data_IF_895920665365
#
_entry.id   IF_895920665365
#
_cell.length_a   1.000
_cell.length_b   1.000
_cell.length_c   1.000
_cell.angle_alpha   90.00
_cell.angle_beta   90.00
_cell.angle_gamma   90.00
#
_symmetry.space_group_name_H-M   'P 1'
#
loop_
_entity.id
_entity.type
_entity.pdbx_description
1 polymer ?
#
# COMPACT_ATOMS: atom_id res chain seq x y z
N UNK A 1 50.64 12.02 -23.36
CA UNK A 1 50.13 11.26 -22.62
C UNK A 1 51.17 10.95 -21.28
N UNK A 2 50.46 11.05 -20.32
CA UNK A 2 50.95 10.94 -19.01
C UNK A 2 49.87 10.16 -17.93
N UNK A 3 50.28 8.72 -17.50
CA UNK A 3 49.79 7.67 -17.09
C UNK A 3 48.93 8.44 -16.09
N UNK A 4 47.54 7.50 -16.10
CA UNK A 4 47.02 7.29 -15.51
C UNK A 4 46.93 6.88 -13.74
N UNK A 5 46.87 7.94 -12.33
CA UNK A 5 47.31 7.40 -10.86
C UNK A 5 46.71 5.77 -10.78
N UNK A 6 46.97 5.11 -10.87
CA UNK A 6 46.16 3.47 -9.82
C UNK A 6 45.69 3.86 -8.61
N UNK A 7 44.44 4.08 -8.42
CA UNK A 7 43.76 3.93 -6.76
C UNK A 7 44.04 3.14 -6.18
N UNK A 8 45.45 3.01 -5.13
CA UNK A 8 45.84 2.23 -4.28
C UNK A 8 45.85 3.19 -3.38
N UNK A 9 45.67 4.10 -2.53
CA UNK A 9 45.96 4.41 -1.56
C UNK A 9 46.25 3.22 -0.32
N UNK A 10 47.83 2.58 -0.37
CA UNK A 10 47.88 1.71 1.06
C UNK A 10 48.55 1.96 1.69
N UNK A 11 47.54 2.34 2.87
CA UNK A 11 48.20 2.54 3.93
C UNK A 11 48.93 2.08 4.81
N UNK A 12 50.06 2.10 4.91
CA UNK A 12 51.15 1.29 5.67
C UNK A 12 51.11 1.44 7.33
N UNK A 13 50.57 0.73 8.01
CA UNK A 13 51.02 0.97 9.54
C UNK A 13 52.25 1.74 10.10
N UNK A 14 51.67 3.26 10.58
CA UNK A 14 52.92 3.29 11.43
C UNK A 14 53.61 2.83 12.24
N UNK A 15 54.61 2.73 13.09
CA UNK A 15 55.59 1.85 13.95
C UNK A 15 55.32 1.51 14.95
N UNK A 16 53.77 2.60 15.58
CA UNK A 16 52.94 2.52 16.99
C UNK A 16 51.26 2.55 16.90
N UNK A 17 51.01 1.76 15.32
CA UNK A 17 49.35 1.86 15.03
C UNK A 17 48.73 3.09 15.24
N UNK A 18 49.09 4.43 15.34
CA UNK A 18 48.71 5.84 15.10
C UNK A 18 47.71 5.53 13.80
N UNK A 19 46.92 6.27 13.64
CA UNK A 19 45.30 6.23 12.79
C UNK A 19 46.06 7.21 11.66
N UNK A 20 46.74 6.61 10.77
CA UNK A 20 47.11 7.00 9.70
C UNK A 20 45.77 8.04 8.81
N UNK A 21 45.59 9.37 9.31
CA UNK A 21 45.18 10.50 8.62
C UNK A 21 46.32 11.08 7.91
N UNK A 22 45.39 11.70 6.75
CA UNK A 22 46.20 12.34 5.63
C UNK A 22 46.51 13.48 6.14
N UNK A 23 47.41 14.03 6.28
CA UNK A 23 48.35 15.36 6.95
C UNK A 23 47.68 16.83 5.97
N UNK A 24 47.08 16.42 4.91
CA UNK A 24 46.80 17.37 3.61
C UNK A 24 45.92 16.66 2.92
N UNK A 25 44.54 17.52 2.75
CA UNK A 25 43.79 17.09 1.55
C UNK A 25 44.06 17.07 0.42
N UNK A 26 45.04 17.54 -0.18
CA UNK A 26 45.12 18.45 -1.82
C UNK A 26 45.39 17.27 -2.91
N UNK A 27 45.50 15.89 -2.49
CA UNK A 27 45.00 14.70 -3.21
C UNK A 27 44.33 13.76 -3.02
N UNK A 28 43.25 13.92 -1.75
CA UNK A 28 42.15 13.31 -1.65
C UNK A 28 41.20 13.31 -3.04
N UNK A 29 40.83 12.07 -3.23
CA UNK A 29 40.03 11.81 -4.71
C UNK A 29 38.82 10.90 -4.00
N UNK A 30 37.70 11.61 -4.04
CA UNK A 30 36.81 10.88 -3.23
C UNK A 30 35.78 10.53 -4.38
N UNK A 31 35.29 8.69 -4.27
CA UNK A 31 34.79 7.92 -5.49
C UNK A 31 33.24 8.24 -4.79
N UNK A 32 32.80 9.24 -5.66
CA UNK A 32 31.07 9.86 -4.97
C UNK A 32 30.16 9.35 -5.91
N UNK A 33 30.67 9.10 -7.45
CA UNK A 33 30.25 8.47 -8.58
C UNK A 33 29.73 7.09 -7.71
N UNK A 34 30.48 5.88 -7.64
CA UNK A 34 29.58 4.45 -6.46
C UNK A 34 28.80 5.20 -5.80
N UNK A 35 28.73 5.71 -4.77
CA UNK A 35 27.81 6.09 -3.70
C UNK A 35 26.87 6.36 -4.30
N UNK A 36 26.44 7.78 -5.16
CA UNK A 36 25.56 8.23 -5.73
C UNK A 36 24.66 7.15 -6.66
N UNK A 37 25.63 6.19 -7.30
CA UNK A 37 24.21 5.02 -8.34
C UNK A 37 24.19 4.08 -7.44
N UNK A 38 24.50 3.91 -5.77
CA UNK A 38 24.14 2.65 -5.31
C UNK A 38 23.12 3.05 -4.13
N UNK A 39 23.19 4.45 -3.39
CA UNK A 39 22.66 4.58 -2.27
C UNK A 39 21.48 5.08 -2.13
N UNK A 40 20.62 4.37 -1.95
CA UNK A 40 18.99 4.68 -1.94
C UNK A 40 18.15 4.04 -3.36
N UNK A 41 18.58 3.70 -3.61
CA UNK A 41 17.60 2.88 -4.81
C UNK A 41 16.33 2.22 -4.56
N UNK A 42 16.39 1.29 -3.02
CA UNK A 42 15.36 0.69 -2.73
C UNK A 42 14.29 1.81 -1.92
N UNK A 43 15.07 2.76 -1.39
CA UNK A 43 13.70 3.40 -0.75
C UNK A 43 13.38 4.78 -1.97
N UNK A 44 13.90 5.04 -2.66
CA UNK A 44 13.26 5.80 -4.37
C UNK A 44 12.09 4.44 -4.81
N UNK A 45 12.90 3.51 -5.04
CA UNK A 45 11.59 2.71 -5.41
C UNK A 45 10.45 2.12 -5.04
N UNK A 46 10.60 2.38 -3.69
CA UNK A 46 9.18 1.83 -2.73
C UNK A 46 8.50 3.19 -2.61
N UNK A 47 9.09 3.85 -2.73
CA UNK A 47 7.91 5.30 -3.03
C UNK A 47 7.35 6.35 -4.54
N UNK A 48 8.16 5.36 -5.72
CA UNK A 48 7.72 5.97 -6.58
C UNK A 48 6.39 6.09 -7.17
N UNK A 49 6.06 5.36 -6.87
CA UNK A 49 4.61 4.88 -6.94
C UNK A 49 3.53 5.84 -6.70
N UNK A 50 3.76 6.19 -5.12
CA UNK A 50 2.72 7.45 -4.63
C UNK A 50 3.64 8.65 -4.66
N UNK A 51 5.02 8.75 -4.94
CA UNK A 51 6.10 10.14 -5.71
C UNK A 51 5.11 10.79 -7.50
N UNK A 52 4.75 10.02 -8.21
CA UNK A 52 4.16 9.86 -9.26
C UNK A 52 3.04 10.50 -9.10
N UNK A 53 1.76 10.08 -8.32
CA UNK A 53 0.75 11.03 -7.80
C UNK A 53 0.80 12.25 -8.17
N UNK A 54 2.23 12.85 -7.18
CA UNK A 54 1.99 14.26 -6.77
C UNK A 54 2.84 15.18 -8.25
N UNK A 55 1.84 16.36 -8.36
CA UNK A 55 2.32 17.40 -9.11
C UNK A 55 4.21 17.76 -8.64
N UNK A 56 4.32 17.71 -7.76
CA UNK A 56 6.06 18.02 -6.82
C UNK A 56 7.01 16.81 -7.64
N UNK A 57 6.31 15.60 -8.62
CA UNK A 57 6.93 14.93 -9.06
C UNK A 57 7.58 15.52 -10.32
N UNK A 58 7.82 16.57 -11.04
CA UNK A 58 7.76 17.26 -12.02
C UNK A 58 8.98 18.37 -11.78
N UNK A 59 9.22 18.68 -10.81
CA UNK A 59 9.96 20.04 -9.67
C UNK A 59 11.56 19.33 -10.32
N UNK A 60 12.31 20.11 -10.88
CA UNK A 60 13.32 19.55 -10.68
C UNK A 60 14.54 19.52 -9.72
N UNK A 61 14.63 18.50 -9.06
CA UNK A 61 15.32 18.28 -7.73
C UNK A 61 16.56 17.01 -7.78
N UNK A 62 17.41 17.17 -6.71
CA UNK A 62 18.28 15.89 -6.47
C UNK A 62 16.96 14.31 -6.39
N UNK A 63 17.90 13.36 -6.83
CA UNK A 63 17.22 12.35 -6.36
C UNK A 63 18.09 11.61 -6.33
N UNK A 64 18.00 10.45 -5.38
CA UNK A 64 18.96 9.72 -5.03
C UNK A 64 19.29 8.17 -5.94
N UNK A 65 19.83 7.69 -6.57
CA UNK A 65 19.78 6.58 -7.76
C UNK A 65 18.76 6.86 -8.57
N UNK A 66 18.77 7.47 -9.45
CA UNK A 66 17.41 7.79 -10.17
C UNK A 66 17.36 6.67 -11.43
N UNK A 67 18.28 5.84 -11.68
CA UNK A 67 18.21 5.00 -12.32
C UNK A 67 17.14 4.40 -11.70
N UNK A 68 16.99 3.99 -10.59
CA UNK A 68 15.38 2.86 -10.13
C UNK A 68 14.21 2.80 -10.90
N UNK A 69 14.24 4.81 -11.72
CA UNK A 69 12.96 5.32 -12.09
C UNK A 69 12.94 5.47 -13.39
N UNK A 70 14.04 4.34 -14.03
CA UNK A 70 14.46 4.25 -15.33
C UNK A 70 14.30 3.62 -16.51
N UNK A 71 13.46 2.16 -15.73
CA UNK A 71 13.33 0.85 -16.24
C UNK A 71 12.90 1.02 -17.38
N UNK A 72 13.15 -0.07 -18.03
CA UNK A 72 12.93 0.00 -19.85
C UNK A 72 11.38 -0.58 -19.78
N UNK A 73 11.08 -1.17 -18.53
CA UNK A 73 9.42 -1.54 -18.71
C UNK A 73 9.16 -1.27 -17.24
N UNK A 74 7.51 -0.44 -17.56
CA UNK A 74 6.99 -0.21 -16.13
C UNK A 74 6.11 -1.13 -15.85
N UNK A 75 5.48 -1.32 -14.54
CA UNK A 75 4.67 -2.04 -14.10
C UNK A 75 3.30 -1.24 -14.85
N UNK A 76 2.49 -2.31 -15.00
CA UNK A 76 1.11 -1.98 -15.24
C UNK A 76 0.20 -1.89 -14.52
N UNK A 77 0.18 -2.33 -13.50
CA UNK A 77 -0.43 -2.39 -11.93
C UNK A 77 0.38 -2.22 -10.81
N UNK A 78 -0.51 -1.66 -9.93
CA UNK A 78 0.33 -1.74 -7.80
C UNK A 78 0.45 -2.97 -8.08
N UNK A 79 1.56 -3.41 -7.17
CA UNK A 79 1.41 -4.53 -6.73
C UNK A 79 0.64 -5.28 -5.37
N UNK A 80 0.17 -5.90 -5.18
CA UNK A 80 -0.70 -6.34 -4.18
C UNK A 80 0.12 -6.44 -2.72
N UNK A 81 0.27 -5.60 -1.74
CA UNK A 81 0.91 -5.89 -0.97
C UNK A 81 0.28 -6.92 0.06
N UNK A 82 0.12 -7.20 0.11
CA UNK A 82 -0.73 -8.77 1.09
C UNK A 82 -1.52 -9.94 0.14
N UNK A 83 -1.13 -10.75 0.00
CA UNK A 83 -2.19 -12.17 0.48
C UNK A 83 -3.19 -12.31 1.39
N UNK A 84 -4.68 -12.13 0.62
CA UNK A 84 -5.39 -12.40 1.34
C UNK A 84 -6.22 -12.99 0.35
N UNK A 85 -7.26 -13.61 0.96
CA UNK A 85 -8.78 -14.18 -0.06
C UNK A 85 -9.76 -13.16 0.14
N UNK A 86 -10.49 -12.71 -0.51
CA UNK A 86 -11.19 -11.55 -0.67
C UNK A 86 -12.64 -12.46 -1.53
N UNK A 87 -13.58 -12.55 -0.65
CA UNK A 87 -15.09 -12.96 -1.44
C UNK A 87 -15.84 -12.02 -0.90
N UNK A 88 -16.62 -11.68 -1.74
CA UNK A 88 -17.99 -11.16 -2.06
C UNK A 88 -19.37 -11.89 -1.30
N UNK A 89 -20.14 -11.13 -0.07
CA UNK A 89 -20.84 -12.22 0.57
C UNK A 89 -22.01 -12.62 -0.56
N UNK A 90 -22.80 -11.45 -1.06
CA UNK A 90 -23.68 -11.47 -2.45
C UNK A 90 -23.43 -11.69 -3.66
N UNK A 91 -22.58 -11.51 -4.18
CA UNK A 91 -22.25 -11.31 -5.29
C UNK A 91 -21.56 -12.75 -5.75
N UNK A 92 -20.86 -13.01 -5.01
CA UNK A 92 -19.95 -14.87 -5.45
C UNK A 92 -18.63 -14.45 -5.67
N UNK A 93 -18.12 -12.81 -5.68
CA UNK A 93 -17.24 -12.65 -6.36
C UNK A 93 -15.96 -13.31 -5.80
N UNK A 94 -14.66 -13.39 -5.85
CA UNK A 94 -13.76 -14.14 -5.51
C UNK A 94 -12.11 -13.73 -6.65
N UNK A 95 -11.22 -12.82 -5.19
CA UNK A 95 -9.90 -12.71 -5.84
C UNK A 95 -8.68 -13.03 -4.45
N UNK A 96 -7.47 -13.83 -4.52
CA UNK A 96 -7.31 -14.59 -3.80
C UNK A 96 -6.00 -13.31 -3.17
N UNK A 97 -5.85 -11.68 -3.34
CA UNK A 97 -5.72 -10.89 -2.95
C UNK A 97 -5.97 -9.79 -2.59
N UNK A 98 -5.50 -8.73 -1.75
CA UNK A 98 -6.14 -7.14 -1.48
C UNK A 98 -5.33 -6.39 -2.75
N UNK A 99 -5.72 -5.51 -3.35
CA UNK A 99 -5.29 -4.56 -4.18
C UNK A 99 -4.93 -3.43 -3.36
N UNK A 100 -4.14 -2.68 -3.67
CA UNK A 100 -3.21 -1.84 -3.14
C UNK A 100 -3.65 -0.50 -2.70
N UNK A 101 -4.48 -0.21 -3.29
CA UNK A 101 -5.70 0.80 -2.18
C UNK A 101 -6.08 0.43 -1.38
N UNK A 102 -6.88 -0.55 -1.37
CA UNK A 102 -7.68 -1.63 -0.79
C UNK A 102 -7.34 -1.50 0.70
N UNK A 103 -5.65 -2.09 0.41
CA UNK A 103 -5.06 -3.11 1.53
C UNK A 103 -4.11 -1.68 2.42
N UNK A 104 -4.02 -0.65 1.46
CA UNK A 104 -3.34 0.93 2.30
C UNK A 104 -4.42 1.71 3.48
N UNK A 105 -6.07 1.70 2.28
CA UNK A 105 -6.78 1.77 3.63
C UNK A 105 -7.35 1.09 4.61
N UNK A 106 -7.24 0.04 4.59
CA UNK A 106 -7.17 -0.95 5.70
C UNK A 106 -6.03 -1.32 6.34
N UNK A 107 -5.18 -0.64 6.16
CA UNK A 107 -3.65 -0.31 6.86
C UNK A 107 -3.45 -1.31 8.09
N UNK A 108 -4.73 -1.22 9.15
CA UNK A 108 -4.65 -1.40 10.61
C UNK A 108 -5.36 -3.02 10.32
N UNK A 109 -5.70 -3.38 9.42
CA UNK A 109 -6.20 -4.78 9.51
C UNK A 109 -5.22 -5.92 8.82
N UNK A 110 -3.95 -5.28 7.77
CA UNK A 110 -2.80 -6.22 8.09
C UNK A 110 -2.20 -6.85 9.08
N UNK A 111 -1.76 -6.06 10.08
CA UNK A 111 -1.45 -6.15 12.02
C UNK A 111 -2.34 -7.65 12.63
N UNK A 112 -3.32 -8.11 12.02
CA UNK A 112 -4.54 -8.43 13.10
C UNK A 112 -3.34 -9.38 13.81
N UNK A 113 -4.01 -9.85 14.45
CA UNK A 113 -3.34 -10.94 15.58
C UNK A 113 -3.76 -12.57 14.95
N UNK A 114 -3.27 -13.72 15.08
CA UNK A 114 -4.12 -14.99 14.40
C UNK A 114 -5.72 -14.90 15.51
N UNK A 115 -6.36 -15.57 14.47
CA UNK A 115 -8.04 -15.76 14.93
C UNK A 115 -8.95 -14.57 15.18
N UNK A 116 -8.22 -13.28 14.97
CA UNK A 116 -8.65 -12.04 15.04
C UNK A 116 -10.09 -12.08 14.05
N UNK A 117 -11.54 -11.25 14.72
CA UNK A 117 -12.53 -10.86 13.88
C UNK A 117 -12.33 -9.43 13.94
N UNK A 118 -12.35 -8.57 12.72
CA UNK A 118 -12.79 -7.28 13.03
C UNK A 118 -14.09 -7.13 11.88
N UNK A 119 -14.87 -6.16 12.39
CA UNK A 119 -15.49 -5.66 11.43
C UNK A 119 -15.62 -4.03 10.96
N UNK A 120 -15.79 -3.55 9.73
CA UNK A 120 -15.28 -2.33 9.26
C UNK A 120 -16.66 -1.73 7.94
N UNK A 121 -16.98 -0.95 8.44
CA UNK A 121 -17.92 -0.22 7.37
C UNK A 121 -17.07 0.97 6.72
N UNK A 122 -17.60 0.62 5.61
CA UNK A 122 -17.08 1.90 4.26
C UNK A 122 -18.10 2.32 3.87
N UNK A 123 -18.40 3.95 4.01
CA UNK A 123 -19.03 4.72 3.44
C UNK A 123 -18.43 5.56 2.28
N UNK A 124 -18.81 5.76 1.12
CA UNK A 124 -18.15 6.79 0.11
C UNK A 124 -18.95 8.46 1.04
N UNK A 125 -17.86 9.57 1.43
CA UNK A 125 -18.25 11.11 1.83
C UNK A 125 -18.58 11.47 0.42
N UNK A 126 -19.85 11.53 0.12
CA UNK A 126 -20.54 12.93 -0.63
C UNK A 126 -19.88 14.67 -0.29
N UNK A 127 -20.04 15.02 1.05
CA UNK A 127 -19.86 15.99 1.73
C UNK A 127 -18.23 16.16 1.36
N UNK A 128 -17.69 15.60 0.64
CA UNK A 128 -15.94 16.23 0.30
C UNK A 128 -16.09 17.18 -0.96
N UNK A 129 -16.95 18.04 -0.69
CA UNK A 129 -16.66 19.40 -1.56
C UNK A 129 -16.46 20.88 -0.88
N UNK A 130 -15.41 20.36 0.07
CA UNK A 130 -14.04 21.30 0.68
C UNK A 130 -13.91 22.08 -0.37
N UNK A 131 -13.64 23.46 -0.08
CA UNK A 131 -12.81 24.44 -1.40
C UNK A 131 -11.42 24.04 -1.11
N UNK A 132 -10.94 23.45 -2.77
CA UNK A 132 -9.77 22.88 -2.62
C UNK A 132 -8.73 24.43 -2.05
N UNK A 133 -7.99 24.05 -1.42
CA UNK A 133 -7.28 24.49 -0.79
C UNK A 133 -5.83 25.08 -1.79
N UNK A 134 -5.24 26.16 -1.51
CA UNK A 134 -4.10 26.72 -2.96
C UNK A 134 -3.25 25.50 -2.64
N UNK A 135 -2.87 24.79 -1.68
CA UNK A 135 -1.70 24.15 -1.32
C UNK A 135 -2.25 22.93 -2.09
N UNK A 136 -3.36 21.90 -2.18
CA UNK A 136 -3.89 20.88 -2.70
C UNK A 136 -4.09 21.80 -4.91
N UNK A 137 -4.10 22.91 -4.95
CA UNK A 137 -4.07 23.04 -6.05
C UNK A 137 -2.62 23.47 -6.81
N UNK A 138 -1.41 23.64 -5.76
CA UNK A 138 -0.46 24.16 -6.37
C UNK A 138 0.19 22.48 -6.00
N UNK A 139 0.37 21.63 -5.40
CA UNK A 139 0.82 20.53 -4.98
C UNK A 139 0.73 18.89 -5.54
N UNK A 140 -1.11 18.97 -5.84
CA UNK A 140 -2.28 17.59 -6.35
C UNK A 140 -2.63 18.21 -8.12
N UNK A 141 -2.38 19.63 -7.81
CA UNK A 141 -2.89 19.69 -9.42
C UNK A 141 -4.77 19.53 -9.65
N UNK A 142 -5.12 19.92 -8.48
CA UNK A 142 -6.99 19.85 -8.21
C UNK A 142 -7.01 21.16 -9.46
N UNK A 143 -8.00 20.74 -9.89
CA UNK A 143 -9.33 22.06 -10.93
C UNK A 143 -9.26 22.61 -9.80
N UNK A 144 -9.97 24.20 -10.24
CA UNK A 144 -10.37 24.95 -9.50
C UNK A 144 -11.52 24.64 -9.56
N UNK A 145 -12.77 24.63 -8.70
CA UNK A 145 -14.10 23.95 -8.44
C UNK A 145 -14.90 25.36 -8.96
N UNK A 146 -14.02 26.54 -8.92
CA UNK A 146 -15.19 27.86 -9.77
C UNK A 146 -15.07 27.44 -11.26
N UNK A 147 -14.47 26.86 -12.16
CA UNK A 147 -14.19 26.79 -13.08
C UNK A 147 -15.65 25.87 -13.74
N UNK A 148 -16.27 25.38 -13.16
CA UNK A 148 -17.51 23.91 -13.51
C UNK A 148 -18.60 23.92 -12.61
N UNK A 149 -19.16 25.46 -12.61
CA UNK A 149 -19.93 25.67 -11.53
C UNK A 149 -21.19 25.84 -12.71
N UNK A 150 -20.58 26.03 -14.18
CA UNK A 150 -22.14 26.76 -15.13
C UNK A 150 -22.20 25.32 -16.25
N UNK A 151 -21.87 24.23 -15.71
CA UNK A 151 -22.76 23.24 -16.35
C UNK A 151 -23.15 22.04 -15.73
N UNK A 152 -24.92 22.32 -15.80
CA UNK A 152 -25.91 21.45 -14.85
C UNK A 152 -25.83 20.12 -15.48
N UNK A 153 -24.98 19.23 -15.72
CA UNK A 153 -24.53 18.09 -15.60
C UNK A 153 -24.01 17.54 -14.43
N UNK A 154 -24.81 16.81 -13.28
CA UNK A 154 -24.13 16.02 -12.31
C UNK A 154 -23.07 15.17 -12.98
N UNK A 155 -21.99 15.48 -13.26
CA UNK A 155 -21.20 14.58 -13.80
C UNK A 155 -20.42 14.53 -12.04
N UNK A 156 -20.93 13.21 -11.82
CA UNK A 156 -19.78 12.79 -10.11
C UNK A 156 -18.60 12.99 -10.23
N UNK A 157 -17.60 14.02 -9.53
CA UNK A 157 -16.63 13.73 -9.93
C UNK A 157 -16.43 12.71 -9.44
N UNK A 158 -15.10 11.97 -10.83
CA UNK A 158 -14.63 10.91 -10.19
C UNK A 158 -13.89 10.68 -8.90
N UNK A 159 -13.81 9.60 -8.21
CA UNK A 159 -13.30 9.51 -6.65
C UNK A 159 -11.85 8.83 -7.12
N UNK A 160 -11.17 10.12 -7.91
CA UNK A 160 -9.71 9.99 -7.83
C UNK A 160 -8.90 9.73 -6.49
N UNK A 161 -8.56 8.79 -6.03
CA UNK A 161 -7.25 8.07 -4.86
C UNK A 161 -6.21 9.26 -5.72
N UNK A 162 -5.84 10.48 -4.48
CA UNK A 162 -4.35 10.99 -4.96
C UNK A 162 -3.25 10.92 -3.70
N UNK A 163 -2.25 11.21 -4.30
CA UNK A 163 -1.39 11.57 -2.90
C UNK A 163 -1.38 12.81 -2.04
N UNK A 164 -0.91 12.34 -0.58
CA UNK A 164 -1.66 13.81 0.52
C UNK A 164 -0.77 14.91 -0.10
N UNK A 165 -1.42 16.32 0.00
CA UNK A 165 -0.40 17.69 -0.57
C UNK A 165 0.41 17.47 0.36
N UNK A 166 0.43 17.53 1.88
CA UNK A 166 1.16 18.22 2.69
C UNK A 166 1.99 16.11 3.48
N UNK A 167 1.92 15.39 2.39
CA UNK A 167 2.45 13.86 2.92
C UNK A 167 4.25 14.33 3.38
N UNK A 168 4.25 13.05 3.89
CA UNK A 168 6.17 12.96 4.19
C UNK A 168 7.24 13.17 3.00
N UNK A 169 6.82 12.75 2.04
CA UNK A 169 7.11 12.28 0.64
C UNK A 169 7.45 14.07 0.22
N UNK A 170 6.18 14.81 0.45
CA UNK A 170 6.83 16.45 -0.29
C UNK A 170 7.03 17.15 0.19
N UNK A 171 7.48 17.05 1.32
CA UNK A 171 8.67 17.58 2.08
C UNK A 171 10.07 16.91 1.91
N UNK A 172 10.03 15.92 1.41
CA UNK A 172 11.74 15.18 0.89
C UNK A 172 11.63 15.88 -0.36
N UNK A 173 10.94 16.03 -1.70
CA UNK A 173 10.81 16.51 -2.88
C UNK A 173 11.12 18.05 -2.86
N UNK A 174 10.54 18.83 -1.88
CA UNK A 174 10.93 20.48 -1.97
C UNK A 174 11.98 20.41 -1.16
N UNK A 175 12.76 19.69 -0.47
CA UNK A 175 14.01 19.92 0.27
C UNK A 175 15.05 19.40 -0.77
N UNK A 176 14.84 17.91 -1.78
CA UNK A 176 15.76 18.43 -2.60
C UNK A 176 15.62 19.12 -3.88
N UNK A 177 14.85 19.63 -3.73
CA UNK A 177 14.44 21.42 -4.69
C UNK A 177 15.39 22.18 -4.09
N UNK A 178 15.52 22.65 -2.59
CA UNK A 178 15.83 23.46 -1.71
C UNK A 178 17.70 22.66 -1.64
N UNK A 179 18.04 21.73 -2.49
CA UNK A 179 19.79 21.32 -1.92
C UNK A 179 20.18 21.43 -3.41
N UNK A 180 19.29 21.50 -4.57
CA UNK A 180 19.70 21.55 -6.08
C UNK A 180 20.38 22.81 -5.80
N UNK A 181 18.97 23.47 -5.36
CA UNK A 181 19.24 25.33 -5.66
C UNK A 181 20.94 25.83 -4.70
N UNK A 182 20.90 25.09 -3.79
CA UNK A 182 21.93 25.46 -2.52
C UNK A 182 23.26 25.01 -3.49
N UNK A 183 23.19 23.46 -4.13
CA UNK A 183 24.41 23.35 -4.91
C UNK A 183 24.68 24.34 -6.31
N UNK A 184 23.95 24.64 -6.72
CA UNK A 184 23.94 25.64 -7.96
C UNK A 184 24.33 26.60 -7.42
N UNK A 185 23.82 27.66 -6.46
CA UNK A 185 24.47 28.54 -6.09
C UNK A 185 26.11 28.67 -5.55
N UNK A 186 26.30 27.45 -4.58
CA UNK A 186 27.53 27.04 -4.52
C UNK A 186 28.71 27.03 -5.22
N UNK A 187 27.60 26.59 -6.57
CA UNK A 187 28.63 25.99 -8.25
C UNK A 187 29.08 27.30 -8.43
N UNK A 188 28.02 28.47 -8.34
CA UNK A 188 28.14 29.92 -9.15
C UNK A 188 29.11 30.38 -8.34
N UNK A 189 29.42 30.58 -7.10
CA UNK A 189 30.11 31.08 -5.87
C UNK A 189 31.61 30.85 -5.98
N UNK A 190 31.86 29.59 -5.89
CA UNK A 190 33.47 28.70 -5.90
C UNK A 190 33.69 28.66 -7.64
N UNK A 191 32.70 28.99 -8.68
CA UNK A 191 33.49 29.41 -10.25
C UNK A 191 33.92 28.22 -10.58
N UNK A 192 33.11 26.66 -10.16
CA UNK A 192 32.86 25.78 -10.98
C UNK A 192 31.74 25.22 -11.85
N UNK A 193 32.53 25.43 -13.24
CA UNK A 193 31.21 25.09 -14.40
C UNK A 193 31.10 23.89 -14.30
N UNK A 194 31.91 22.73 -14.10
CA UNK A 194 31.45 21.45 -14.05
C UNK A 194 30.36 20.92 -13.02
N UNK A 195 30.78 21.64 -11.68
CA UNK A 195 29.79 21.29 -10.92
C UNK A 195 28.28 21.88 -11.07
N UNK A 196 28.07 23.28 -11.82
CA UNK A 196 26.95 23.91 -12.35
C UNK A 196 26.21 23.10 -13.32
N UNK A 197 27.49 22.56 -14.20
CA UNK A 197 26.87 21.96 -15.45
C UNK A 197 25.57 19.88 -14.81
N UNK A 198 26.57 19.88 -13.63
CA UNK A 198 26.26 18.25 -13.09
C UNK A 198 24.83 19.18 -11.99
N UNK A 199 24.72 20.02 -11.87
CA UNK A 199 23.73 20.27 -10.95
C UNK A 199 22.11 20.22 -11.88
N UNK A 200 22.61 20.86 -13.14
CA UNK A 200 21.52 21.59 -14.16
C UNK A 200 20.98 20.14 -15.00
N UNK A 201 21.98 19.39 -14.85
CA UNK A 201 21.62 18.11 -15.87
C UNK A 201 20.81 17.01 -14.75
N UNK A 202 21.76 17.13 -13.90
CA UNK A 202 20.61 16.17 -12.90
C UNK A 202 19.34 16.80 -11.98
N UNK A 203 19.53 17.61 -11.88
CA UNK A 203 17.87 18.41 -11.51
C UNK A 203 16.97 18.07 -13.01
N UNK A 204 17.07 18.32 -13.97
CA UNK A 204 16.58 18.00 -15.36
C UNK A 204 16.17 16.93 -15.44
N UNK A 205 17.22 16.05 -14.96
CA UNK A 205 16.98 14.43 -15.18
C UNK A 205 15.85 13.85 -14.53
N UNK A 206 15.80 14.25 -12.94
CA UNK A 206 14.82 14.17 -12.05
C UNK A 206 13.30 14.22 -13.52
N UNK A 207 13.27 15.89 -13.29
CA UNK A 207 11.96 16.18 -14.18
C UNK A 207 11.51 15.55 -15.51
N UNK A 208 12.35 14.77 -16.09
CA UNK A 208 12.29 13.48 -17.16
C UNK A 208 11.62 12.55 -16.57
N UNK A 209 12.51 11.69 -15.41
CA UNK A 209 11.92 10.70 -14.63
C UNK A 209 10.33 11.26 -14.54
N UNK A 210 10.36 12.35 -13.88
CA UNK A 210 9.45 13.01 -13.55
C UNK A 210 8.16 12.76 -14.56
N UNK A 211 8.12 13.17 -15.70
CA UNK A 211 7.38 13.21 -16.76
C UNK A 211 7.21 11.55 -17.51
N UNK A 212 8.13 10.89 -17.37
CA UNK A 212 8.04 9.47 -18.04
C UNK A 212 7.22 8.67 -16.57
N UNK A 213 7.24 8.65 -15.41
CA UNK A 213 6.37 8.14 -14.20
C UNK A 213 5.08 8.69 -13.85
N UNK A 214 4.89 9.64 -14.49
CA UNK A 214 3.72 9.67 -14.01
C UNK A 214 2.41 9.20 -14.77
N UNK A 215 1.21 9.52 -13.60
CA UNK A 215 0.25 8.22 -13.62
C UNK A 215 -0.65 9.02 -12.76
N UNK A 216 -2.38 8.00 -13.29
CA UNK A 216 -3.31 8.54 -12.59
C UNK A 216 -4.13 7.20 -12.36
N UNK A 217 -4.57 7.21 -11.48
CA UNK A 217 -5.68 5.71 -11.36
C UNK A 217 -7.14 6.14 -11.89
N UNK A 218 -7.55 5.20 -12.26
CA UNK A 218 -9.15 5.32 -13.05
C UNK A 218 -9.86 3.74 -12.40
N UNK A 219 -10.26 4.16 -11.76
CA UNK A 219 -10.97 3.01 -11.20
C UNK A 219 -12.65 2.70 -11.20
N UNK A 220 -12.72 1.36 -12.21
CA UNK A 220 -13.65 1.11 -13.26
C UNK A 220 -15.42 1.24 -12.23
N UNK A 221 -16.32 1.76 -12.97
CA UNK A 221 -17.56 2.09 -11.88
C UNK A 221 -18.20 0.98 -13.02
N UNK A 222 -19.38 0.65 -12.32
CA UNK A 222 -20.07 -0.32 -12.97
C UNK A 222 -21.25 0.71 -13.70
N UNK A 223 -21.89 -0.54 -14.81
CA UNK A 223 -23.17 0.08 -15.34
C UNK A 223 -24.23 -0.15 -14.47
N UNK A 224 -25.39 0.85 -14.39
CA UNK A 224 -26.36 1.31 -13.59
C UNK A 224 -27.01 -0.19 -14.07
N UNK A 225 -27.39 -0.68 -12.83
CA UNK A 225 -28.42 -2.01 -13.05
C UNK A 225 -28.88 -2.89 -11.14
N UNK A 226 -29.33 -3.82 -11.06
CA UNK A 226 -29.87 -4.12 -10.10
C UNK A 226 -28.31 -4.11 -9.07
N UNK A 227 -28.78 -3.61 -7.74
CA UNK A 227 -27.64 -3.99 -6.44
C UNK A 227 -27.77 -4.65 -5.40
N UNK A 228 -26.91 -5.67 -5.84
CA UNK A 228 -26.88 -7.06 -4.54
C UNK A 228 -25.99 -5.82 -3.41
N UNK A 229 -26.28 -6.60 -1.87
CA UNK A 229 -25.54 -6.26 -1.22
C UNK A 229 -23.95 -6.33 -0.70
N UNK A 230 -22.92 -4.98 -1.01
CA UNK A 230 -21.94 -4.84 -1.21
C UNK A 230 -20.89 -5.38 -0.20
N UNK A 231 -21.42 -6.43 0.83
CA UNK A 231 -20.25 -7.14 2.04
C UNK A 231 -19.23 -7.68 1.47
N UNK A 232 -17.87 -7.68 2.01
CA UNK A 232 -17.04 -8.33 1.79
C UNK A 232 -16.77 -8.82 2.40
N UNK A 233 -16.02 -10.15 2.58
CA UNK A 233 -15.21 -10.87 3.86
C UNK A 233 -13.88 -11.40 3.33
N UNK A 234 -12.70 -10.56 4.15
CA UNK A 234 -11.72 -11.12 3.83
C UNK A 234 -11.00 -11.85 5.03
N UNK A 235 -10.15 -13.13 4.58
CA UNK A 235 -9.29 -13.76 4.86
C UNK A 235 -8.44 -13.30 5.36
N UNK A 236 -7.59 -13.52 5.64
CA UNK A 236 -6.22 -13.39 6.04
C UNK A 236 -5.41 -14.92 6.21
N UNK A 237 -4.32 -15.14 6.00
CA UNK A 237 -3.49 -16.52 6.35
C UNK A 237 -2.99 -17.28 7.54
N UNK A 238 -2.93 -16.28 8.27
CA UNK A 238 -3.33 -16.56 9.79
C UNK A 238 -4.87 -16.79 10.59
N UNK A 239 -5.53 -16.91 9.76
CA UNK A 239 -6.69 -17.27 10.28
C UNK A 239 -7.23 -16.46 10.48
N UNK A 240 -7.11 -14.74 10.84
CA UNK A 240 -8.53 -13.81 10.99
C UNK A 240 -9.11 -13.09 10.06
N UNK A 241 -10.20 -13.04 10.55
CA UNK A 241 -11.26 -12.26 9.54
C UNK A 241 -11.68 -10.98 9.13
N UNK A 242 -11.49 -10.42 8.47
CA UNK A 242 -12.10 -8.58 8.51
C UNK A 242 -13.47 -9.10 7.12
N UNK A 243 -14.59 -8.73 8.29
CA UNK A 243 -15.61 -8.04 7.44
C UNK A 243 -15.87 -6.43 7.15
N UNK A 244 -16.42 -6.03 5.70
CA UNK A 244 -16.64 -4.93 5.08
C UNK A 244 -17.84 -5.20 5.20
N UNK A 245 -18.52 -3.63 5.79
CA UNK A 245 -19.90 -3.65 4.91
C UNK A 245 -19.55 -2.57 4.03
N UNK A 246 -19.67 -2.80 2.88
CA UNK A 246 -19.59 -1.61 2.23
C UNK A 246 -21.26 -1.84 0.80
N UNK A 247 -21.37 -0.44 -0.04
CA UNK A 247 -22.04 -0.44 -0.84
C UNK A 247 -21.87 -1.54 -2.40
N UNK A 248 -22.08 -2.40 -2.45
CA UNK A 248 -21.74 -3.04 -4.13
C UNK A 248 -20.74 -2.22 -4.81
N UNK A 249 -20.65 -1.17 -5.52
CA UNK A 249 -19.96 -0.12 -5.97
C UNK A 249 -18.61 0.45 -5.38
N UNK A 250 -19.14 0.74 -3.93
CA UNK A 250 -17.11 1.11 -3.32
C UNK A 250 -16.64 -1.01 -3.27
N UNK A 251 -17.39 -2.06 -3.17
CA UNK A 251 -17.09 -2.91 -2.92
C UNK A 251 -16.09 -3.63 -4.23
N UNK A 252 -16.60 -3.45 -5.28
CA UNK A 252 -16.72 -3.53 -7.03
C UNK A 252 -15.37 -2.85 -7.03
N UNK A 253 -15.23 -1.36 -7.08
CA UNK A 253 -14.32 -0.50 -7.42
C UNK A 253 -12.99 -0.64 -6.46
N UNK A 254 -12.95 -1.05 -4.97
CA UNK A 254 -11.88 -1.12 -4.13
C UNK A 254 -11.36 -2.27 -4.12
N UNK A 255 -12.11 -3.63 -4.12
CA UNK A 255 -11.35 -4.87 -3.58
C UNK A 255 -11.76 -5.80 -5.11
N UNK A 256 -12.59 -5.58 -6.07
CA UNK A 256 -12.63 -6.44 -7.67
C UNK A 256 -12.14 -5.88 -8.86
N UNK A 257 -11.87 -4.30 -8.80
CA UNK A 257 -11.47 -3.66 -10.40
C UNK A 257 -10.43 -3.92 -9.97
N UNK A 258 -9.72 -4.25 -11.14
CA UNK A 258 -8.45 -3.80 -11.38
C UNK A 258 -7.47 -2.88 -11.08
N UNK A 259 -6.76 -2.53 -10.44
CA UNK A 259 -6.07 -1.48 -10.00
C UNK A 259 -4.95 -1.08 -11.63
N UNK A 260 -5.39 -0.88 -12.74
CA UNK A 260 -4.61 -0.36 -13.98
C UNK A 260 -3.97 1.22 -13.93
N UNK A 261 -2.64 1.38 -13.96
CA UNK A 261 -1.82 2.56 -13.85
C UNK A 261 -2.05 3.09 -15.63
N UNK A 262 -3.11 4.57 -15.62
CA UNK A 262 -2.79 4.75 -16.74
C UNK A 262 -2.21 6.00 -16.69
N UNK A 263 -0.49 5.37 -17.19
CA UNK A 263 0.71 6.74 -17.43
C UNK A 263 -0.31 7.80 -18.62
N UNK A 264 0.71 9.05 -18.12
CA UNK A 264 0.51 10.13 -19.29
C UNK A 264 1.34 9.83 -20.51
N UNK A 265 2.54 8.70 -20.66
CA UNK A 265 2.94 8.26 -21.74
C UNK A 265 2.68 7.27 -21.87
N UNK A 266 1.75 6.63 -22.66
CA UNK A 266 1.35 5.61 -23.58
C UNK A 266 1.78 4.81 -24.52
N UNK A 267 2.60 5.40 -24.92
CA UNK A 267 3.59 5.04 -26.24
C UNK A 267 4.78 4.06 -25.66
N UNK A 268 4.89 2.48 -25.57
CA UNK A 268 6.39 2.13 -25.62
C UNK A 268 7.46 2.81 -25.80
N UNK A 269 7.60 3.14 -27.07
CA UNK A 269 8.94 3.18 -28.14
C UNK A 269 8.99 4.93 -27.14
N UNK A 270 8.20 5.71 -26.73
CA UNK A 270 8.46 7.08 -26.29
C UNK A 270 8.93 6.91 -25.28
N UNK A 271 8.00 5.73 -23.94
CA UNK A 271 9.09 5.66 -22.81
C UNK A 271 10.28 5.24 -22.77
N UNK A 272 10.66 4.04 -23.53
CA UNK A 272 12.11 3.80 -24.36
C UNK A 272 13.21 4.60 -24.36
N UNK A 273 12.67 5.71 -25.24
CA UNK A 273 13.11 6.98 -25.86
C UNK A 273 13.48 7.94 -24.27
N UNK A 274 12.73 8.17 -24.06
CA UNK A 274 12.94 8.90 -22.36
C UNK A 274 14.19 8.31 -21.34
N UNK A 275 14.02 6.86 -20.84
CA UNK A 275 14.55 6.25 -20.69
C UNK A 275 16.21 6.18 -20.87
N UNK A 276 16.13 6.11 -22.09
CA UNK A 276 17.59 6.03 -22.75
C UNK A 276 18.59 7.69 -22.86
N UNK A 277 17.24 8.75 -23.12
CA UNK A 277 17.98 10.06 -22.24
C UNK A 277 18.03 9.98 -21.02
N UNK A 278 17.31 9.61 -20.86
CA UNK A 278 17.68 9.79 -19.09
C UNK A 278 18.72 9.10 -18.63
N UNK A 279 18.98 7.97 -18.78
CA UNK A 279 20.59 7.44 -18.39
C UNK A 279 21.80 8.16 -19.07
N UNK A 280 21.58 9.03 -20.72
CA UNK A 280 22.48 9.10 -21.05
C UNK A 280 22.96 10.88 -20.14
N UNK A 281 21.73 11.33 -19.53
CA UNK A 281 21.93 12.45 -18.73
C UNK A 281 22.47 12.09 -17.63
N UNK A 282 21.88 10.88 -16.56
CA UNK A 282 22.71 10.65 -15.66
C UNK A 282 24.41 10.33 -16.09
N UNK A 283 24.41 9.77 -17.16
CA UNK A 283 26.02 9.28 -17.03
C UNK A 283 26.45 10.87 -17.17
N UNK A 284 25.87 11.55 -17.87
CA UNK A 284 26.86 13.41 -18.03
C UNK A 284 26.92 13.58 -17.28
N UNK A 285 25.86 13.83 -16.13
CA UNK A 285 25.76 14.30 -15.03
C UNK A 285 27.05 13.95 -14.03
N UNK A 286 27.01 12.71 -14.04
CA UNK A 286 28.32 11.76 -12.88
C UNK A 286 29.57 12.60 -13.53
N UNK A 287 29.87 12.15 -15.10
CA UNK A 287 31.26 12.52 -15.70
C UNK A 287 31.16 14.07 -15.13
N UNK A 288 30.43 14.93 -15.10
CA UNK A 288 30.41 16.50 -14.61
C UNK A 288 30.90 16.38 -13.31
N UNK A 289 30.30 15.93 -12.59
CA UNK A 289 30.69 16.10 -11.03
C UNK A 289 31.79 15.08 -10.92
N UNK A 290 32.48 14.34 -11.57
CA UNK A 290 33.60 13.45 -11.06
C UNK A 290 34.84 14.43 -11.41
N UNK A 291 34.78 15.39 -12.25
CA UNK A 291 35.55 16.54 -12.88
C UNK A 291 35.54 17.90 -12.00
N UNK A 292 34.65 17.86 -10.89
CA UNK A 292 34.12 19.01 -9.91
C UNK A 292 35.12 19.18 -9.54
N UNK A 293 35.28 20.62 -8.65
CA UNK A 293 36.54 20.61 -7.89
C UNK A 293 35.96 19.33 -6.49
N UNK A 294 37.25 19.50 -5.46
CA UNK A 294 37.32 18.69 -4.21
C UNK A 294 36.02 19.01 -3.26
N UNK A 295 36.31 20.52 -3.06
CA UNK A 295 35.54 21.38 -2.12
C UNK A 295 33.81 20.87 -2.57
N UNK A 296 33.17 20.81 -3.79
CA UNK A 296 32.25 20.92 -3.89
C UNK A 296 31.87 19.42 -4.32
N UNK A 297 32.50 18.68 -4.54
CA UNK A 297 32.76 17.44 -4.58
C UNK A 297 31.85 16.73 -3.40
N UNK A 298 32.16 17.43 -1.96
CA UNK A 298 32.20 17.26 -0.21
C UNK A 298 30.67 17.84 -0.19
N UNK A 299 30.27 19.07 -0.78
CA UNK A 299 28.88 19.46 -0.29
C UNK A 299 27.90 18.69 -1.59
N UNK A 300 28.36 18.14 -2.48
CA UNK A 300 27.49 17.02 -3.43
C UNK A 300 27.19 15.66 -2.09
N UNK A 301 28.30 15.42 -1.97
CA UNK A 301 28.24 14.13 -0.76
C UNK A 301 27.25 14.29 -0.05
N UNK A 302 27.64 15.35 0.85
CA UNK A 302 26.59 15.62 2.26
C UNK A 302 24.98 15.87 1.58
N UNK A 303 24.71 16.58 0.61
CA UNK A 303 23.69 16.67 0.32
C UNK A 303 22.95 15.28 -0.08
N UNK A 304 23.53 14.64 -0.96
CA UNK A 304 23.09 13.01 -1.21
C UNK A 304 22.87 12.46 0.19
N UNK A 305 24.04 12.26 1.35
CA UNK A 305 23.64 11.43 2.47
C UNK A 305 22.37 12.56 2.89
N UNK A 306 21.99 13.44 3.22
CA UNK A 306 20.97 13.89 3.51
C UNK A 306 19.93 13.77 2.84
N UNK A 307 19.53 14.15 1.64
CA UNK A 307 18.28 13.48 0.91
C UNK A 307 17.97 12.35 1.07
N UNK A 308 18.65 11.32 1.25
CA UNK A 308 19.05 9.84 1.53
C UNK A 308 18.28 9.42 2.34
N UNK A 309 18.73 9.86 3.51
CA UNK A 309 18.43 9.53 5.05
C UNK A 309 16.70 9.87 5.22
N UNK A 310 16.79 10.93 4.33
CA UNK A 310 15.27 11.22 4.38
C UNK A 310 14.10 10.65 4.13
N UNK A 311 14.75 10.28 2.15
CA UNK A 311 14.20 9.00 1.72
C UNK A 311 13.88 7.74 2.57
N UNK A 312 14.71 7.64 3.61
CA UNK A 312 14.68 6.05 4.23
C UNK A 312 13.92 6.37 5.07
N UNK A 313 13.79 7.65 5.88
CA UNK A 313 12.65 7.76 6.78
C UNK A 313 11.43 8.04 6.40
N UNK A 314 11.21 8.53 4.98
CA UNK A 314 9.64 8.15 4.90
C UNK A 314 9.52 6.95 4.24
N UNK A 315 10.56 6.33 3.75
CA UNK A 315 9.82 4.83 3.54
C UNK A 315 9.61 3.83 4.54
N UNK A 316 10.68 4.45 6.00
CA UNK A 316 9.64 4.24 7.35
C UNK A 316 8.20 3.88 8.03
N UNK A 317 7.98 5.29 7.17
CA UNK A 317 6.01 6.24 7.77
C UNK A 317 5.05 4.89 6.52
N UNK A 318 4.69 4.87 7.61
CA UNK A 318 3.20 4.07 7.12
C UNK A 318 2.54 4.99 6.00
N UNK A 319 2.44 3.62 5.28
CA UNK A 319 1.65 3.85 3.59
C UNK A 319 0.60 4.51 3.66
N UNK A 320 -0.24 4.64 4.81
CA UNK A 320 -1.55 5.00 4.65
C UNK A 320 -1.61 6.74 5.00
N UNK A 321 0.01 7.14 4.98
CA UNK A 321 0.05 9.08 5.24
C UNK A 321 0.82 9.38 4.04
N UNK A 322 0.30 8.82 2.91
CA UNK A 322 1.01 9.15 1.57
C UNK A 322 -0.10 9.14 0.97
N UNK A 323 -1.19 8.75 0.87
CA UNK A 323 -1.97 8.58 0.23
C UNK A 323 -3.33 9.32 0.68
N UNK A 324 -4.31 10.00 0.27
CA UNK A 324 -5.26 10.68 0.60
C UNK A 324 -7.00 9.53 0.29
N UNK A 325 -7.28 9.42 1.21
CA UNK A 325 -8.78 8.39 1.32
C UNK A 325 -9.72 9.42 1.95
N UNK A 326 -9.61 10.66 1.85
CA UNK A 326 -10.83 11.62 2.38
C UNK A 326 -12.10 11.10 1.63
N UNK A 327 -12.13 10.76 -0.04
CA UNK A 327 -13.21 10.29 -0.16
C UNK A 327 -13.72 8.82 0.52
N UNK A 328 -13.50 8.36 1.53
CA UNK A 328 -13.94 6.97 1.83
C UNK A 328 -14.17 7.53 3.53
N UNK A 329 -15.09 7.11 4.53
CA UNK A 329 -15.45 7.13 5.58
C UNK A 329 -15.45 5.61 6.13
N UNK A 330 -14.09 5.24 6.50
CA UNK A 330 -13.49 4.46 7.94
C UNK A 330 -14.56 4.33 9.06
N UNK A 331 -15.52 3.56 9.51
CA UNK A 331 -15.99 3.63 10.86
C UNK A 331 -15.44 2.04 11.42
N UNK A 332 -15.10 2.13 12.53
CA UNK A 332 -14.74 0.77 13.05
C UNK A 332 -16.05 0.03 14.18
N UNK A 333 -16.42 -0.90 13.99
CA UNK A 333 -17.60 -1.01 14.90
C UNK A 333 -17.19 -2.45 15.99
N UNK A 334 -16.57 -2.95 15.37
CA UNK A 334 -16.02 -4.22 15.91
C UNK A 334 -14.43 -4.17 15.70
N UNK A 335 -13.76 -5.46 17.17
CA UNK A 335 -12.88 -5.20 17.48
C UNK A 335 -12.67 -6.27 18.18
N UNK A 336 -12.36 -8.35 17.47
CA UNK A 336 -12.34 -9.08 18.51
C UNK A 336 -11.01 -9.05 19.15
N UNK A 337 -11.16 -9.01 20.88
CA UNK A 337 -10.07 -9.69 21.37
C UNK A 337 -9.33 -10.74 20.57
N UNK A 338 -8.36 -10.64 19.55
CA UNK A 338 -7.70 -11.98 19.88
C UNK A 338 -6.47 -12.31 20.75
N UNK A 339 -7.80 -13.21 21.70
CA UNK A 339 -6.94 -14.19 22.65
C UNK A 339 -6.46 -15.49 21.62
N UNK A 340 -5.05 -15.76 22.00
CA UNK A 340 -4.67 -17.18 21.78
C UNK A 340 -5.32 -18.29 21.99
N UNK A 341 -6.82 -18.30 22.38
CA UNK A 341 -7.46 -19.25 23.46
C UNK A 341 -8.41 -19.11 22.19
N UNK A 342 -8.73 -18.51 21.34
CA UNK A 342 -9.82 -18.54 20.51
C UNK A 342 -9.45 -19.33 19.21
N UNK A 343 -10.20 -20.49 19.29
CA UNK A 343 -9.97 -21.46 18.18
C UNK A 343 -10.02 -20.75 16.56
N UNK A 344 -9.92 -21.37 16.07
CA UNK A 344 -10.07 -20.62 14.05
C UNK A 344 -11.75 -21.01 13.98
N UNK A 345 -12.39 -22.09 15.02
CA UNK A 345 -14.08 -22.46 14.30
C UNK A 345 -14.58 -21.38 15.60
N UNK A 346 -14.40 -20.45 16.44
CA UNK A 346 -15.21 -19.53 17.08
C UNK A 346 -14.28 -18.38 15.86
N UNK A 347 -13.53 -17.63 15.74
CA UNK A 347 -12.96 -16.85 14.39
C UNK A 347 -13.73 -16.81 13.56
N UNK A 348 -14.24 -18.08 12.81
CA UNK A 348 -15.17 -18.32 11.81
C UNK A 348 -16.65 -18.03 11.96
N UNK A 349 -17.10 -18.69 13.47
CA UNK A 349 -18.48 -18.33 13.46
C UNK A 349 -18.72 -17.38 13.45
N UNK A 350 -17.89 -16.08 14.80
CA UNK A 350 -18.02 -15.08 14.68
C UNK A 350 -17.91 -13.81 13.25
N UNK A 351 -17.08 -14.04 11.98
CA UNK A 351 -17.17 -13.84 10.92
C UNK A 351 -18.60 -14.15 9.81
N UNK A 352 -19.17 -15.33 10.48
CA UNK A 352 -20.35 -15.92 9.72
C UNK A 352 -21.68 -14.87 10.19
N UNK A 353 -21.57 -14.74 11.64
CA UNK A 353 -22.54 -13.97 11.92
C UNK A 353 -22.62 -12.53 11.21
N UNK A 354 -21.24 -11.79 11.59
CA UNK A 354 -20.76 -10.41 10.92
C UNK A 354 -21.70 -10.56 9.17
N UNK A 355 -21.19 -11.46 8.62
CA UNK A 355 -21.27 -11.55 7.06
C UNK A 355 -22.92 -11.43 6.77
N UNK A 356 -23.77 -12.32 7.58
CA UNK A 356 -24.93 -12.67 7.69
C UNK A 356 -25.55 -13.87 6.43
N UNK A 357 -24.41 -14.43 6.07
CA UNK A 357 -24.57 -15.12 5.44
C UNK A 357 -23.03 -16.57 5.42
N UNK A 358 -23.39 -17.96 5.02
CA UNK A 358 -22.64 -18.86 4.94
C UNK A 358 -21.77 -18.88 3.34
N UNK A 359 -22.71 -18.45 2.77
CA UNK A 359 -22.63 -18.77 1.01
C UNK A 359 -20.80 -18.54 0.45
N UNK A 360 -20.07 -17.11 1.31
CA UNK A 360 -18.89 -16.51 0.68
C UNK A 360 -18.14 -18.11 1.31
N UNK A 361 -18.59 -18.53 2.77
CA UNK A 361 -17.00 -19.79 3.25
C UNK A 361 -17.08 -20.67 2.63
N UNK A 362 -17.99 -20.72 1.20
CA UNK A 362 -17.91 -22.21 -0.12
C UNK A 362 -16.87 -21.85 -1.24
N UNK A 363 -17.11 -20.43 -1.13
CA UNK A 363 -16.44 -20.02 -2.58
C UNK A 363 -14.99 -19.69 -2.63
N UNK A 364 -14.30 -20.17 -3.95
CA UNK A 364 -12.86 -19.77 -3.72
C UNK A 364 -12.16 -20.90 -3.32
N UNK A 365 -11.36 -19.92 -2.59
CA UNK A 365 -10.35 -20.87 -1.26
C UNK A 365 -11.31 -20.71 -0.18
N UNK A 366 -11.94 -22.33 -0.04
CA UNK A 366 -12.69 -22.36 0.89
C UNK A 366 -12.34 -22.08 2.93
N UNK A 367 -13.27 -21.21 2.93
CA UNK A 367 -12.81 -20.36 4.50
C UNK A 367 -12.83 -21.42 5.54
N UNK A 368 -13.58 -22.73 4.76
CA UNK A 368 -13.36 -23.78 5.84
C UNK A 368 -13.06 -24.84 5.16
N UNK A 369 -12.52 -26.15 5.92
CA UNK A 369 -11.92 -27.39 5.57
C UNK A 369 -12.81 -28.08 4.03
N UNK A 370 -13.06 -28.30 3.42
CA UNK A 370 -13.60 -29.28 2.65
C UNK A 370 -14.19 -30.64 3.32
N UNK A 371 -14.74 -30.82 4.69
CA UNK A 371 -14.59 -32.24 5.16
C UNK A 371 -16.51 -32.77 5.42
N UNK A 372 -16.88 -33.75 5.52
CA UNK A 372 -18.22 -33.69 6.17
C UNK A 372 -18.82 -33.11 6.82
N UNK A 373 -17.42 -33.43 8.71
CA UNK A 373 -17.54 -32.98 9.27
C UNK A 373 -18.21 -31.30 9.24
N UNK A 374 -17.35 -30.14 8.69
CA UNK A 374 -17.36 -29.19 8.56
C UNK A 374 -18.82 -28.81 7.49
N UNK A 375 -18.99 -29.72 6.51
CA UNK A 375 -20.34 -29.39 5.84
C UNK A 375 -21.01 -29.42 6.80
N UNK A 376 -21.27 -30.42 7.37
CA UNK A 376 -22.54 -30.49 8.51
C UNK A 376 -22.38 -28.96 9.57
N UNK A 377 -21.22 -29.00 10.02
CA UNK A 377 -21.15 -27.64 11.16
C UNK A 377 -22.09 -26.18 10.41
N UNK A 378 -21.47 -26.07 8.67
CA UNK A 378 -21.72 -25.29 8.59
C UNK A 378 -23.60 -24.93 8.23
N UNK A 379 -23.97 -25.92 7.74
CA UNK A 379 -25.22 -26.03 7.87
C UNK A 379 -25.96 -25.66 9.23
N UNK A 380 -25.72 -26.24 10.67
CA UNK A 380 -26.15 -26.15 11.87
C UNK A 380 -26.04 -24.48 11.64
N UNK A 381 -24.59 -24.30 11.46
CA UNK A 381 -24.09 -22.63 12.06
C UNK A 381 -25.37 -22.28 11.05
N UNK A 382 -25.60 -22.18 10.05
CA UNK A 382 -27.17 -21.41 8.98
C UNK A 382 -27.72 -21.67 9.83
N UNK A 383 -28.89 -22.49 10.19
CA UNK A 383 -29.81 -22.97 11.00
C UNK A 383 -29.88 -21.71 11.97
N UNK A 384 -28.69 -21.72 12.90
CA UNK A 384 -28.81 -21.22 14.07
C UNK A 384 -28.86 -19.63 13.77
N UNK A 385 -27.82 -18.85 12.98
CA UNK A 385 -28.28 -17.38 12.14
C UNK A 385 -29.62 -17.50 11.58
N UNK A 386 -30.78 -18.43 11.15
CA UNK A 386 -31.90 -18.38 11.41
C UNK A 386 -32.95 -18.05 11.94
N UNK A 387 -32.90 -19.04 12.89
CA UNK A 387 -33.24 -18.79 14.55
C UNK A 387 -33.45 -17.60 15.23
N UNK A 388 -32.59 -17.14 14.83
CA UNK A 388 -32.70 -15.45 15.82
C UNK A 388 -32.73 -15.63 17.31
N UNK A 389 -31.10 -15.28 17.51
CA UNK A 389 -30.61 -15.19 19.01
C UNK A 389 -30.50 -13.89 18.46
N UNK A 390 -29.74 -12.73 19.29
CA UNK A 390 -30.44 -11.56 19.48
C UNK A 390 -29.20 -10.38 18.37
N UNK A 391 -28.75 -10.86 17.32
CA UNK A 391 -27.87 -10.33 16.33
C UNK A 391 -28.63 -9.49 15.35
N UNK A 392 -29.79 -9.67 15.11
CA UNK A 392 -31.06 -8.72 14.23
C UNK A 392 -31.13 -7.94 14.96
N UNK A 393 -31.05 -7.66 16.33
CA UNK A 393 -31.17 -6.03 16.66
C UNK A 393 -30.07 -5.09 17.18
N UNK A 394 -28.88 -6.20 16.50
CA UNK A 394 -27.66 -5.38 16.54
C UNK A 394 -27.73 -4.90 15.10
N UNK A 395 -28.63 -5.57 14.41
CA UNK A 395 -28.45 -5.45 12.97
C UNK A 395 -29.61 -4.20 12.22
N UNK A 396 -30.70 -4.18 12.91
CA UNK A 396 -31.59 -3.67 12.66
C UNK A 396 -32.13 -2.08 13.47
N UNK A 397 -31.67 -1.26 12.39
CA UNK A 397 -31.78 0.29 11.96
C UNK A 397 -31.84 0.97 13.46
N UNK A 398 -31.74 0.58 14.53
CA UNK A 398 -32.14 1.50 15.56
C UNK A 398 -31.02 2.00 16.39
N UNK A 399 -29.64 0.55 16.46
CA UNK A 399 -28.02 0.98 16.99
C UNK A 399 -27.26 1.86 16.20
N UNK A 400 -27.40 1.75 14.97
CA UNK A 400 -27.10 2.12 14.01
C UNK A 400 -27.24 3.37 13.87
N UNK A 401 -28.33 4.43 13.91
CA UNK A 401 -28.53 5.63 14.08
C UNK A 401 -28.26 6.38 15.25
N UNK A 402 -27.86 5.61 16.64
CA UNK A 402 -28.12 6.74 17.73
C UNK A 402 -26.28 6.06 18.45
N UNK A 403 -25.23 7.23 18.13
CA UNK A 403 -24.49 7.51 19.38
C UNK A 403 -23.99 8.40 18.96
N UNK A 404 -23.78 9.78 19.71
CA UNK A 404 -22.57 10.69 19.53
C UNK A 404 -21.40 10.14 19.99
N UNK A 405 -20.50 10.78 19.01
CA UNK A 405 -18.56 10.12 19.15
C UNK A 405 -18.39 10.58 20.67
N UNK A 406 -17.84 9.48 21.58
CA UNK A 406 -17.17 9.21 22.59
C UNK A 406 -15.81 10.22 22.65
N UNK A 407 -15.73 10.96 23.06
CA UNK A 407 -15.20 12.70 23.40
C UNK A 407 -13.44 11.47 23.58
N UNK A 408 -13.24 9.92 23.92
CA UNK A 408 -11.98 9.28 23.94
C UNK A 408 -12.11 7.80 23.55
N UNK A 409 -12.35 7.90 21.85
CA UNK A 409 -12.04 7.14 20.68
C UNK A 409 -11.59 5.42 21.24
N UNK A 410 -12.50 4.97 22.42
CA UNK A 410 -12.20 3.56 22.78
C UNK A 410 -13.17 2.78 22.00
N UNK A 411 -13.28 1.82 21.27
CA UNK A 411 -14.02 0.97 20.84
C UNK A 411 -14.61 -0.10 22.04
N UNK A 412 -16.37 0.35 22.08
CA UNK A 412 -16.83 -0.60 23.12
C UNK A 412 -16.90 -2.08 22.89
N UNK A 413 -16.17 -2.79 24.37
CA UNK A 413 -15.61 -4.06 23.95
C UNK A 413 -17.57 -5.09 24.37
N UNK A 414 -18.09 -5.46 23.39
CA UNK A 414 -19.15 -6.07 23.50
C UNK A 414 -18.96 -7.29 22.67
N UNK A 415 -18.42 -8.28 22.97
CA UNK A 415 -17.87 -9.96 23.17
C UNK A 415 -18.56 -10.44 23.38
N UNK A 416 -19.23 -10.29 24.63
CA UNK A 416 -19.63 -11.03 25.84
C UNK A 416 -20.90 -11.01 25.61
N UNK A 417 -21.69 -10.79 24.40
CA UNK A 417 -22.95 -10.69 24.29
C UNK A 417 -23.07 -11.80 22.90
N UNK A 418 -22.37 -11.95 22.21
CA UNK A 418 -22.57 -12.59 20.63
C UNK A 418 -22.22 -14.46 20.89
N UNK A 419 -21.62 -14.24 22.14
CA UNK A 419 -21.70 -15.81 23.05
C UNK A 419 -23.14 -16.26 23.28
N UNK A 420 -24.42 -16.13 22.96
CA UNK A 420 -25.86 -16.87 22.59
C UNK A 420 -24.83 -18.67 22.90
N UNK A 421 -25.87 -19.31 23.70
CA UNK A 421 -25.96 -20.33 24.19
C UNK A 421 -25.39 -21.57 22.90
N UNK A 422 -24.88 -20.96 21.74
CA UNK A 422 -24.12 -21.96 20.64
C UNK A 422 -22.35 -21.67 20.86
N UNK A 423 -21.99 -22.53 21.58
CA UNK A 423 -20.53 -22.92 21.47
C UNK A 423 -19.89 -23.73 20.17
N UNK A 424 -19.52 -22.83 19.94
CA UNK A 424 -19.39 -23.51 18.23
C UNK A 424 -18.03 -24.28 18.10
N UNK A 425 -16.97 -24.21 19.03
CA UNK A 425 -15.89 -24.82 19.20
C UNK A 425 -16.51 -26.46 19.44
N UNK A 426 -17.29 -26.39 20.42
CA UNK A 426 -17.96 -27.81 20.90
C UNK A 426 -18.66 -28.45 19.95
N UNK A 427 -19.38 -27.45 19.83
CA UNK A 427 -20.39 -28.55 18.28
C UNK A 427 -19.56 -29.38 17.17
N UNK A 428 -18.26 -28.00 16.84
CA UNK A 428 -17.68 -28.94 16.18
C UNK A 428 -16.91 -30.21 16.18
N UNK A 429 -16.23 -30.29 17.46
CA UNK A 429 -16.03 -31.30 18.30
C UNK A 429 -16.63 -32.39 18.42
N UNK A 430 -17.92 -32.40 19.00
CA UNK A 430 -19.05 -33.36 18.51
C UNK A 430 -19.20 -33.86 17.38
N UNK A 431 -19.37 -33.28 16.52
CA UNK A 431 -19.74 -33.78 14.81
C UNK A 431 -18.36 -34.26 14.81
N UNK A 432 -17.08 -33.54 14.70
CA UNK A 432 -16.09 -34.50 14.27
C UNK A 432 -15.44 -36.27 15.12
N UNK A 433 -16.30 -36.44 16.13
CA UNK A 433 -16.39 -37.40 17.03
C UNK A 433 -17.51 -38.50 16.91
N UNK A 434 -18.17 -37.93 16.18
CA UNK A 434 -19.57 -38.38 15.63
C UNK A 434 -19.03 -38.91 14.04
N UNK A 435 -18.26 -38.46 13.47
CA UNK A 435 -17.73 -38.63 12.07
C UNK A 435 -16.54 -40.27 12.45
N UNK A 436 -15.66 -39.24 13.33
CA UNK A 436 -15.12 -40.88 13.67
C UNK A 436 -15.26 -41.85 13.95
N UNK A 437 -16.24 -41.88 14.93
CA UNK A 437 -16.93 -42.87 15.39
C UNK A 437 -17.83 -43.95 14.31
N UNK A 438 -18.32 -43.41 13.59
CA UNK A 438 -19.12 -44.09 12.59
C UNK A 438 -17.81 -44.52 10.95
N UNK A 439 -16.72 -44.08 11.37
CA UNK A 439 -15.47 -44.28 10.15
C UNK A 439 -15.17 -45.74 10.91
N UNK A 440 -14.54 -45.49 12.23
CA UNK A 440 -14.30 -46.74 12.94
C UNK A 440 -15.18 -47.94 13.20
N UNK A 441 -16.48 -47.41 12.94
CA UNK A 441 -18.20 -48.88 13.18
C UNK A 441 -17.76 -49.38 11.13
N UNK A 442 -17.48 -48.32 10.27
CA UNK A 442 -17.33 -49.13 9.18
C UNK A 442 -16.15 -50.04 8.96
N UNK A 443 -14.82 -49.89 9.32
CA UNK A 443 -13.44 -50.48 9.47
C UNK A 443 -14.18 -52.01 9.82
N UNK A 444 -14.75 -51.78 11.02
CA UNK A 444 -15.01 -53.28 12.03
C UNK A 444 -15.79 -54.18 11.21
N UNK A 445 -16.30 -53.94 10.01
CA UNK A 445 -17.34 -54.99 9.29
C UNK A 445 -16.81 -55.76 8.73
N UNK A 446 -17.04 -57.43 8.77
CA UNK A 446 -16.08 -58.09 7.99
C UNK A 446 -17.02 -58.46 6.95
N UNK A 447 -16.12 -58.55 6.37
CA UNK A 447 -16.37 -59.06 4.46
C UNK A 447 -17.31 -59.88 4.71
N UNK A 448 -18.39 -60.13 4.13
CA UNK A 448 -19.20 -61.28 4.01
C UNK A 448 -18.73 -62.24 3.07
N UNK A 449 -18.49 -63.71 3.16
CA UNK A 449 -17.99 -64.50 2.67
C UNK A 449 -18.45 -64.73 1.13
N UNK A 450 -17.71 -65.45 0.19
CA UNK A 450 -17.82 -65.13 -1.38
C UNK A 450 -19.09 -66.49 -1.14
N UNK A 451 -19.88 -66.53 -2.27
CA UNK A 451 -21.01 -67.23 -2.34
C UNK A 451 -20.45 -68.53 -3.14
N UNK A 452 -20.74 -69.33 -2.15
CA UNK A 452 -20.37 -71.14 -3.24
C UNK A 452 -21.10 -71.06 -4.32
#
# INVERSE_FOLDING_TARGET
MSGGGNNITISYPGPEWQMLWPDSFGNFQLDIVGFLAVLGEGAVAANAQVSALSQLFYLPRLIPAPQALLLPTRPTRLEPVTKASVTAVASGNVIDHIHNVASTLLSKAQDMPPHMVRCVEIVRTEKFRTKSSWSDRALRGTPSSKARANTTTTVAVEPLVKAEAFGPLAWVTLGGFGLSVTLFMLSVVYGDGMSMLATLVLSLLSTLVGISNKWSLKLIKRRDGFVPAGDVVIRYPNGSFLVVKCDEAIARELFFAPEEIDYMVKSPAVHQLISLTGTLMLMFGVIALANARLELQFAWAGAYIIINAAYWIVAAVPPRTHWDFSCYLLTEHFVGEGSQEIGFTEALWKAIVFAGSIQWCRLGQPAAPQTPAWTEWLVQAQGHLQLGDPVSDFFDGAYWERRPTSEKGQPVSTVSKLQGNWESKKVWEAIELQHRTKGEAKLTVPAQQPRI
#
